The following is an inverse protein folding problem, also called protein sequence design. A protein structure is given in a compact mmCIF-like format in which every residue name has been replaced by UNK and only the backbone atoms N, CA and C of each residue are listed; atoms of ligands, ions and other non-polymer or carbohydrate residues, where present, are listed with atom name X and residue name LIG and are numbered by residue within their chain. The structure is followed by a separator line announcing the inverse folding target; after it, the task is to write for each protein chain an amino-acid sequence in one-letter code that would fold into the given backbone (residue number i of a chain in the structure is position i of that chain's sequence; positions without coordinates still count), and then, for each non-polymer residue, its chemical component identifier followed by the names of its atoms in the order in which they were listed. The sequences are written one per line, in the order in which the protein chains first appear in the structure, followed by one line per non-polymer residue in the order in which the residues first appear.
data_IF_160590764044
#
_entry.id   IF_160590764044
#
_cell.length_a   1.000
_cell.length_b   1.000
_cell.length_c   1.000
_cell.angle_alpha   90.00
_cell.angle_beta   90.00
_cell.angle_gamma   90.00
#
_symmetry.space_group_name_H-M   'P 1'
#
loop_
_entity.id
_entity.type
_entity.pdbx_description
1 polymer ?
#
# COMPACT_ATOMS: atom_id res chain seq x y z
N UNK A 1 -2.09 9.25 -28.66
CA UNK A 1 -3.06 8.56 -28.61
C UNK A 1 -4.07 8.78 -27.71
N UNK A 2 -4.21 8.82 -26.02
CA UNK A 2 -4.82 10.03 -25.40
C UNK A 2 -5.04 11.02 -25.54
N UNK A 3 -4.38 11.96 -26.00
CA UNK A 3 -4.00 13.22 -26.39
C UNK A 3 -5.07 13.45 -27.32
N UNK A 4 -4.88 12.91 -28.58
CA UNK A 4 -5.77 12.86 -29.74
C UNK A 4 -7.12 11.62 -29.34
N UNK A 5 -7.66 11.28 -28.51
CA UNK A 5 -8.40 10.57 -28.39
C UNK A 5 -9.61 11.35 -26.89
N UNK A 6 -8.99 12.41 -26.77
CA UNK A 6 -9.81 12.95 -25.33
C UNK A 6 -10.93 14.17 -26.08
N UNK A 7 -11.76 13.37 -24.79
CA UNK A 7 -13.42 13.80 -25.13
C UNK A 7 -13.36 15.15 -24.46
N UNK A 8 -13.13 16.36 -24.91
CA UNK A 8 -13.10 17.75 -24.54
C UNK A 8 -14.78 18.32 -23.88
N UNK A 9 -15.39 17.31 -24.46
CA UNK A 9 -17.31 18.29 -24.20
C UNK A 9 -17.70 16.95 -22.59
N UNK A 10 -17.06 16.43 -22.57
CA UNK A 10 -17.12 15.28 -21.39
C UNK A 10 -16.02 16.09 -19.89
N UNK A 11 -14.93 16.65 -20.76
CA UNK A 11 -13.91 17.09 -19.69
C UNK A 11 -14.17 18.12 -19.32
N UNK A 12 -14.95 19.14 -20.28
CA UNK A 12 -15.77 20.41 -19.43
C UNK A 12 -17.04 20.85 -18.20
N UNK A 13 -17.29 19.18 -18.22
CA UNK A 13 -18.90 18.65 -18.12
C UNK A 13 -18.17 18.64 -16.00
N UNK A 14 -17.01 18.65 -16.02
CA UNK A 14 -16.07 18.04 -14.63
C UNK A 14 -16.05 18.98 -13.76
N UNK A 15 -16.91 18.92 -12.76
CA UNK A 15 -16.93 20.38 -11.57
C UNK A 15 -15.94 19.47 -10.28
N UNK A 16 -15.06 19.85 -9.73
CA UNK A 16 -14.09 19.42 -8.74
C UNK A 16 -14.79 20.24 -7.47
N UNK A 17 -16.20 20.41 -7.19
CA UNK A 17 -17.18 21.08 -6.24
C UNK A 17 -17.59 19.72 -6.03
N UNK A 18 -17.60 19.44 -4.56
CA UNK A 18 -18.27 18.05 -3.78
C UNK A 18 -19.41 18.89 -2.50
N UNK A 19 -20.19 18.44 -2.82
CA UNK A 19 -21.74 18.54 -1.72
C UNK A 19 -20.95 18.19 -0.06
N UNK A 20 -20.19 17.00 -0.02
CA UNK A 20 -19.37 16.46 1.43
C UNK A 20 -17.85 16.31 1.08
N UNK A 21 -17.30 17.01 2.06
CA UNK A 21 -15.91 16.73 2.42
C UNK A 21 -15.25 16.74 3.07
N UNK A 22 -14.36 15.96 3.62
CA UNK A 22 -14.07 15.77 4.95
C UNK A 22 -12.82 16.53 5.40
N UNK A 23 -12.91 17.31 6.66
CA UNK A 23 -12.17 18.40 7.28
C UNK A 23 -10.81 17.87 7.42
N UNK A 24 -9.74 18.84 7.69
CA UNK A 24 -8.57 18.97 8.09
C UNK A 24 -7.87 18.08 6.70
N UNK A 25 -7.81 17.68 5.59
CA UNK A 25 -6.95 17.61 4.36
C UNK A 25 -5.28 18.44 4.26
N UNK A 26 -4.60 17.77 3.88
CA UNK A 26 -3.46 18.91 3.84
C UNK A 26 -2.55 18.27 3.16
N UNK A 27 -1.39 19.30 2.77
CA UNK A 27 -0.98 19.21 1.19
C UNK A 27 -0.46 17.47 0.45
N UNK A 28 -0.89 17.43 -1.05
CA UNK A 28 -0.99 16.33 -1.57
C UNK A 28 0.87 15.94 -0.77
N UNK A 29 0.91 14.24 -0.89
CA UNK A 29 2.09 13.84 -0.51
C UNK A 29 2.69 13.34 -1.81
N UNK A 30 4.00 13.22 -2.35
CA UNK A 30 4.64 12.49 -3.54
C UNK A 30 5.64 11.41 -3.19
N UNK A 31 5.15 10.61 -3.69
CA UNK A 31 5.50 8.72 -3.69
C UNK A 31 6.85 9.00 -4.54
N UNK A 32 7.27 10.00 -5.11
CA UNK A 32 8.49 9.48 -6.57
C UNK A 32 7.72 9.04 -7.84
N UNK A 33 9.27 7.74 -8.09
CA UNK A 33 9.83 6.47 -8.43
C UNK A 33 9.59 5.62 -7.44
N UNK A 34 8.41 5.29 -7.02
CA UNK A 34 8.28 4.17 -6.05
C UNK A 34 6.94 3.85 -5.90
N UNK A 35 6.64 2.45 -5.41
CA UNK A 35 5.50 1.98 -5.27
C UNK A 35 4.83 2.11 -4.17
N UNK A 36 4.99 3.14 -3.60
CA UNK A 36 4.17 3.32 -2.26
C UNK A 36 3.37 3.43 -1.79
N UNK A 37 2.07 3.78 -3.01
CA UNK A 37 1.01 4.65 -2.53
C UNK A 37 0.03 3.80 -1.56
N UNK A 38 -0.17 2.62 -1.25
CA UNK A 38 -1.18 1.66 0.19
C UNK A 38 0.12 2.46 0.89
N UNK A 39 1.01 2.78 1.00
CA UNK A 39 1.47 2.86 2.54
C UNK A 39 1.53 4.54 2.73
N UNK A 40 1.44 5.32 1.65
CA UNK A 40 1.14 6.65 1.84
C UNK A 40 -0.56 7.11 1.35
N UNK A 41 -1.48 6.49 1.08
CA UNK A 41 -2.91 6.53 1.10
C UNK A 41 -2.94 6.50 2.51
N UNK A 42 -2.61 5.06 3.44
CA UNK A 42 -2.79 4.80 4.58
C UNK A 42 -2.31 5.78 5.78
N UNK A 43 -0.86 6.40 5.37
CA UNK A 43 -0.59 7.53 6.36
C UNK A 43 -1.14 8.51 5.61
N UNK A 44 -1.84 8.94 4.83
CA UNK A 44 -2.37 10.00 4.49
C UNK A 44 -4.04 10.13 5.27
N UNK A 45 -4.85 8.44 5.37
CA UNK A 45 -5.76 8.94 6.17
C UNK A 45 -5.40 8.87 7.79
N UNK A 46 -4.38 8.64 8.51
CA UNK A 46 -3.58 8.47 9.64
C UNK A 46 -3.90 10.11 10.15
N UNK A 47 -3.07 11.03 8.90
CA UNK A 47 -2.54 12.14 9.20
C UNK A 47 -3.72 12.90 9.35
N UNK A 48 -4.82 12.76 9.08
CA UNK A 48 -6.13 13.59 9.49
C UNK A 48 -6.56 13.81 10.45
N UNK A 49 -6.64 12.64 11.25
CA UNK A 49 -6.81 12.41 12.53
C UNK A 49 -6.06 12.91 13.40
N UNK A 50 -4.81 12.52 13.23
CA UNK A 50 -3.74 13.32 14.00
C UNK A 50 -3.88 15.07 13.89
N UNK A 51 -4.03 15.55 12.71
CA UNK A 51 -3.92 16.84 12.18
C UNK A 51 -5.57 17.79 12.80
N UNK A 52 -6.56 16.76 13.00
CA UNK A 52 -7.51 17.57 13.44
C UNK A 52 -7.47 17.71 15.13
N UNK A 53 -6.85 16.36 15.86
CA UNK A 53 -6.55 16.14 17.44
C UNK A 53 -5.60 17.42 17.53
N UNK A 54 -4.84 17.94 16.70
CA UNK A 54 -3.42 18.38 16.98
C UNK A 54 -3.87 20.02 16.65
N UNK A 55 -4.88 19.93 15.99
CA UNK A 55 -5.30 21.83 14.99
C UNK A 55 -4.06 21.89 14.02
N UNK A 56 -3.23 20.78 13.39
CA UNK A 56 -1.76 21.21 12.64
C UNK A 56 -2.46 21.52 11.11
N UNK A 57 -1.44 22.64 10.44
CA UNK A 57 -1.96 23.15 8.99
C UNK A 57 -1.36 22.03 8.31
N UNK A 58 -0.13 21.42 8.72
CA UNK A 58 0.51 20.29 7.87
C UNK A 58 1.31 19.36 8.38
N UNK A 59 1.44 18.34 8.40
CA UNK A 59 2.16 17.52 9.19
C UNK A 59 2.29 16.22 7.76
N UNK A 60 3.58 15.11 7.99
CA UNK A 60 3.43 13.64 7.23
C UNK A 60 4.13 12.92 8.24
N UNK A 61 3.77 11.64 8.25
CA UNK A 61 4.55 10.75 8.44
C UNK A 61 5.48 10.20 7.68
N UNK A 62 6.29 9.47 7.92
CA UNK A 62 7.63 9.09 7.38
C UNK A 62 7.38 7.77 6.74
N UNK A 63 7.15 7.95 5.89
CA UNK A 63 6.82 6.68 4.26
C UNK A 63 7.98 6.03 4.29
N UNK A 64 8.93 6.89 4.41
CA UNK A 64 10.59 5.82 4.29
C UNK A 64 10.39 4.62 5.61
N UNK A 65 10.13 5.43 6.91
CA UNK A 65 10.04 4.59 7.94
C UNK A 65 9.30 3.23 7.42
N UNK A 66 7.78 3.52 6.83
CA UNK A 66 6.86 2.47 6.86
C UNK A 66 7.50 1.53 5.42
N UNK A 67 8.25 1.83 4.39
CA UNK A 67 8.72 1.00 3.71
C UNK A 67 10.00 0.13 4.15
N UNK A 68 10.69 0.66 5.40
CA UNK A 68 12.46 0.35 5.63
C UNK A 68 11.74 -1.33 6.13
N UNK A 69 10.33 -1.39 7.02
CA UNK A 69 9.79 -2.38 7.45
C UNK A 69 9.04 -3.30 6.59
N UNK A 70 8.34 -2.46 6.42
CA UNK A 70 7.92 -3.58 4.42
C UNK A 70 8.77 -4.28 4.20
N UNK A 71 9.83 -3.78 3.85
CA UNK A 71 10.95 -4.45 3.07
C UNK A 71 11.88 -5.63 3.75
N UNK A 72 11.99 -5.08 5.21
CA UNK A 72 12.47 -6.33 6.25
C UNK A 72 11.74 -7.03 6.21
N UNK A 73 10.76 -6.98 6.16
CA UNK A 73 9.21 -7.88 6.38
C UNK A 73 8.92 -9.00 5.34
N UNK A 74 9.03 -7.87 4.36
CA UNK A 74 8.59 -9.60 3.05
C UNK A 74 9.95 -10.37 2.66
N UNK A 75 11.07 -9.82 2.92
CA UNK A 75 12.44 -10.37 3.52
C UNK A 75 11.93 -11.33 3.73
N UNK A 76 11.88 -11.42 5.16
CA UNK A 76 11.51 -12.56 5.83
C UNK A 76 10.56 -13.63 5.55
N UNK A 77 9.30 -12.90 5.16
CA UNK A 77 8.39 -13.83 4.85
C UNK A 77 8.42 -14.55 3.76
N UNK A 78 9.21 -13.61 2.18
CA UNK A 78 9.78 -14.82 1.01
C UNK A 78 10.73 -16.22 1.69
N UNK A 79 11.79 -15.43 2.74
CA UNK A 79 12.50 -16.95 3.23
C UNK A 79 11.94 -18.21 3.67
N UNK A 80 10.66 -17.76 4.38
CA UNK A 80 9.47 -18.31 5.08
C UNK A 80 8.68 -18.88 3.57
N UNK A 81 8.26 -18.06 3.22
CA UNK A 81 7.56 -19.12 2.02
C UNK A 81 8.42 -20.25 1.23
N UNK A 82 10.01 -19.77 0.83
CA UNK A 82 11.17 -20.46 -0.01
C UNK A 82 11.44 -21.95 1.04
N UNK A 83 10.98 -21.80 2.26
CA UNK A 83 11.48 -22.70 3.58
C UNK A 83 9.80 -23.77 2.94
N UNK A 84 9.10 -23.33 3.21
CA UNK A 84 7.44 -24.02 3.48
C UNK A 84 7.20 -25.04 1.72
N UNK A 85 7.89 -23.98 0.58
CA UNK A 85 7.76 -25.01 -0.61
C UNK A 85 9.39 -25.08 -0.97
N UNK A 86 9.91 -26.16 0.11
CA UNK A 86 11.01 -26.23 -0.32
C UNK A 86 10.56 -27.80 -1.07
N UNK A 87 10.13 -28.52 -0.91
CA UNK A 87 9.88 -29.73 -1.93
C UNK A 87 9.17 -29.49 -2.79
N UNK A 88 8.78 -28.63 -3.43
CA UNK A 88 8.33 -28.01 -4.78
C UNK A 88 9.58 -27.74 -5.83
N UNK A 89 9.43 -28.30 -7.14
CA UNK A 89 9.89 -28.33 -7.93
C UNK A 89 10.22 -26.76 -8.32
N UNK A 90 12.04 -26.40 -8.46
CA UNK A 90 12.01 -24.94 -8.59
C UNK A 90 12.04 -24.46 -9.64
N UNK A 91 11.31 -24.78 -10.66
CA UNK A 91 10.36 -24.17 -11.70
C UNK A 91 9.10 -24.30 -12.00
N UNK A 92 8.34 -24.62 -10.90
CA UNK A 92 7.12 -24.78 -10.71
C UNK A 92 6.48 -23.27 -10.53
N UNK A 93 5.35 -23.16 -11.04
CA UNK A 93 4.71 -21.75 -11.09
C UNK A 93 4.88 -20.94 -9.87
N UNK A 94 4.41 -21.52 -8.69
CA UNK A 94 4.52 -21.19 -7.05
C UNK A 94 5.85 -20.49 -7.30
N UNK A 95 6.81 -21.24 -7.15
CA UNK A 95 7.91 -20.80 -6.58
C UNK A 95 8.24 -19.99 -8.12
N UNK A 96 8.32 -19.77 -9.44
CA UNK A 96 8.98 -19.14 -10.12
C UNK A 96 7.96 -17.13 -9.70
N UNK A 97 6.69 -17.77 -9.00
CA UNK A 97 5.99 -16.42 -8.71
C UNK A 97 6.63 -15.98 -7.31
N UNK A 98 7.01 -16.49 -6.52
CA UNK A 98 7.57 -16.12 -5.23
C UNK A 98 9.30 -15.37 -5.48
N UNK A 99 9.91 -15.78 -6.24
CA UNK A 99 11.03 -15.74 -7.27
C UNK A 99 10.93 -14.36 -7.80
N UNK A 100 9.50 -13.93 -8.56
CA UNK A 100 9.58 -13.16 -9.07
C UNK A 100 10.08 -11.79 -8.48
N UNK A 101 9.19 -11.26 -7.67
CA UNK A 101 9.37 -10.31 -7.18
C UNK A 101 9.43 -9.93 -5.72
N UNK A 102 10.31 -10.67 -4.96
CA UNK A 102 9.73 -10.65 -3.29
C UNK A 102 9.85 -9.98 -2.58
N UNK A 103 10.39 -8.71 -3.28
CA UNK A 103 10.48 -7.10 -2.35
C UNK A 103 9.70 -6.52 -2.80
N UNK A 104 9.02 -6.50 -4.11
CA UNK A 104 8.14 -5.16 -4.62
C UNK A 104 7.34 -4.56 -3.35
N UNK A 105 7.33 -3.24 -4.17
CA UNK A 105 7.07 -1.82 -2.55
C UNK A 105 5.35 -2.03 -2.99
N UNK A 106 4.80 -2.53 -3.69
CA UNK A 106 3.09 -2.70 -3.57
C UNK A 106 2.48 -3.52 -2.41
N UNK A 107 1.85 -3.20 -2.22
CA UNK A 107 1.20 -4.20 -0.99
C UNK A 107 -0.45 -4.04 -0.28
N UNK A 108 -1.13 -4.13 0.30
CA UNK A 108 -2.38 -4.51 0.72
C UNK A 108 -2.93 -3.62 2.40
N UNK A 109 -3.94 -3.19 2.56
CA UNK A 109 -4.76 -3.16 3.92
C UNK A 109 -4.71 -3.70 4.48
N UNK A 110 -4.49 -4.73 4.87
CA UNK A 110 -3.84 -5.86 6.32
C UNK A 110 -2.70 -6.00 6.52
N UNK A 111 -1.56 -5.94 5.41
CA UNK A 111 -0.25 -5.14 5.39
C UNK A 111 0.19 -3.94 5.55
N UNK A 112 -0.63 -3.27 5.61
CA UNK A 112 -0.28 -1.52 6.42
C UNK A 112 -0.25 -1.78 8.12
N UNK A 113 -1.77 -2.59 8.17
CA UNK A 113 -2.34 -2.46 9.76
C UNK A 113 -0.68 -3.51 10.35
N UNK A 114 -0.81 -4.49 9.46
CA UNK A 114 0.13 -5.59 10.05
C UNK A 114 1.99 -4.22 10.64
N UNK A 115 2.02 -3.56 9.86
CA UNK A 115 2.98 -2.82 10.03
C UNK A 115 2.66 -2.02 11.03
N UNK A 116 1.77 -1.26 11.59
CA UNK A 116 1.86 -0.14 11.93
C UNK A 116 1.38 -0.69 13.43
N UNK A 117 1.26 -1.71 13.34
CA UNK A 117 0.39 -2.72 14.73
C UNK A 117 1.84 -3.08 15.52
N UNK A 118 2.86 -3.64 14.30
CA UNK A 118 3.87 -4.31 14.98
C UNK A 118 5.24 -3.06 15.02
N UNK A 119 5.51 -2.07 14.36
CA UNK A 119 6.50 -1.09 14.50
C UNK A 119 5.97 0.39 14.72
N UNK A 120 4.74 0.38 14.78
CA UNK A 120 4.08 1.89 14.89
C UNK A 120 4.55 2.89 13.77
N UNK A 121 4.56 3.78 14.24
CA UNK A 121 4.94 5.01 12.93
C UNK A 121 6.05 6.34 13.42
N UNK A 122 6.61 6.94 12.55
CA UNK A 122 7.14 8.38 12.81
C UNK A 122 7.00 9.73 12.28
N UNK A 123 7.05 11.03 13.10
CA UNK A 123 6.81 11.73 11.84
C UNK A 123 8.08 11.86 10.94
N UNK A 124 7.50 12.70 9.53
CA UNK A 124 8.59 12.54 8.33
C UNK A 124 9.95 12.98 8.70
N UNK A 125 10.01 14.00 10.18
CA UNK A 125 11.08 15.09 10.37
C UNK A 125 12.39 13.75 10.76
N UNK A 126 12.09 12.84 11.27
CA UNK A 126 12.49 11.41 12.44
C UNK A 126 12.88 10.77 11.44
N UNK A 127 12.65 10.77 10.02
CA UNK A 127 13.00 9.92 9.32
C UNK A 127 12.81 10.31 8.23
N UNK A 128 13.61 10.79 7.21
CA UNK A 128 13.31 11.80 6.21
C UNK A 128 13.31 10.62 4.93
N UNK A 129 13.20 11.02 3.77
CA UNK A 129 13.26 10.69 2.19
C UNK A 129 14.32 10.19 2.14
N UNK A 130 15.09 9.16 1.91
CA UNK A 130 16.45 8.91 1.05
C UNK A 130 16.23 9.31 -0.42
N UNK A 131 17.26 9.07 -1.14
CA UNK A 131 17.22 8.91 -2.60
C UNK A 131 16.62 7.54 -2.94
N UNK A 132 16.47 6.39 -2.63
CA UNK A 132 16.66 4.84 -2.20
C UNK A 132 14.82 5.18 -2.24
N UNK A 133 14.33 5.60 -0.99
CA UNK A 133 12.90 5.59 -0.59
C UNK A 133 12.12 6.55 -2.15
N UNK A 134 13.03 7.31 -2.17
CA UNK A 134 12.49 8.16 -3.76
C UNK A 134 12.19 7.29 -5.02
N UNK A 135 13.23 6.66 -5.01
CA UNK A 135 13.84 5.97 -6.60
C UNK A 135 14.08 4.82 -6.27
N UNK A 136 13.17 3.45 -5.77
CA UNK A 136 13.54 2.20 -5.29
C UNK A 136 13.85 0.82 -6.17
N UNK A 137 13.64 1.33 -7.28
CA UNK A 137 14.10 0.11 -8.62
C UNK A 137 15.40 -0.44 -8.66
N UNK A 138 16.39 0.27 -8.04
CA UNK A 138 17.72 -0.16 -8.10
C UNK A 138 18.62 -0.37 -7.00
N UNK A 139 17.61 -0.68 -5.63
CA UNK A 139 17.90 -1.23 -4.55
C UNK A 139 17.04 -2.55 -4.50
N UNK A 140 15.62 -2.59 -5.34
CA UNK A 140 14.73 -3.75 -5.11
C UNK A 140 15.56 -4.63 -5.89
N UNK A 141 16.23 -4.48 -7.33
CA UNK A 141 16.67 -5.36 -7.71
C UNK A 141 18.24 -6.16 -7.28
N UNK A 142 18.67 -5.06 -6.36
CA UNK A 142 20.00 -5.91 -5.97
C UNK A 142 19.50 -6.89 -4.85
N UNK A 143 18.26 -6.35 -3.89
CA UNK A 143 18.01 -7.20 -2.72
C UNK A 143 16.93 -8.23 -3.27
N UNK A 144 16.67 -7.94 -4.52
CA UNK A 144 15.75 -9.51 -5.21
C UNK A 144 17.18 -10.46 -5.71
N UNK A 145 18.18 -10.00 -6.29
CA UNK A 145 19.31 -10.59 -6.48
C UNK A 145 19.68 -11.51 -5.34
N UNK A 146 20.18 -10.74 -4.19
CA UNK A 146 20.40 -11.48 -2.89
C UNK A 146 19.66 -12.35 -2.63
N UNK A 147 18.08 -11.85 -1.98
CA UNK A 147 17.13 -12.98 -1.77
C UNK A 147 17.19 -14.28 -2.62
N UNK A 148 16.86 -13.78 -4.34
CA UNK A 148 17.10 -15.32 -5.01
C UNK A 148 18.20 -16.26 -4.67
N UNK A 149 19.13 -15.55 -4.46
CA UNK A 149 20.91 -16.41 -4.02
C UNK A 149 20.38 -17.10 -2.67
N UNK A 150 20.19 -16.44 -1.51
CA UNK A 150 19.55 -17.27 -0.36
C UNK A 150 18.22 -18.39 -1.15
N UNK A 151 17.75 -17.80 -1.46
CA UNK A 151 16.37 -19.02 -1.53
C UNK A 151 16.82 -20.17 -2.01
N UNK A 152 17.96 -20.33 -2.83
CA UNK A 152 18.66 -21.35 -3.94
C UNK A 152 19.38 -22.00 -2.03
N UNK A 153 20.41 -21.32 -1.88
CA UNK A 153 21.50 -21.66 -0.20
C UNK A 153 19.74 -22.47 0.74
N UNK A 154 18.51 -21.96 0.96
CA UNK A 154 17.70 -22.56 2.21
C UNK A 154 17.57 -24.04 1.10
N UNK A 155 16.69 -24.05 0.29
CA UNK A 155 16.05 -24.93 -0.33
C UNK A 155 17.53 -25.97 -0.70
N UNK A 156 18.79 -26.00 -1.00
CA UNK A 156 19.81 -26.78 -1.05
C UNK A 156 20.05 -26.66 0.24
N UNK A 157 20.31 -26.53 1.87
CA UNK A 157 20.43 -26.93 2.69
C UNK A 157 19.42 -27.76 3.51
N UNK A 158 18.11 -27.93 3.18
CA UNK A 158 16.89 -28.59 3.61
C UNK A 158 17.36 -30.16 2.77
N UNK A 159 17.63 -29.95 1.09
CA UNK A 159 18.21 -31.00 0.68
C UNK A 159 18.75 -31.69 0.91
N UNK A 160 19.73 -31.11 1.82
CA UNK A 160 21.06 -32.39 2.59
C UNK A 160 20.59 -32.45 3.69
N UNK A 161 19.47 -31.98 4.47
CA UNK A 161 19.43 -32.62 5.65
C UNK A 161 19.77 -32.00 6.82
N UNK A 162 19.61 -30.51 6.58
CA UNK A 162 20.20 -29.73 7.83
C UNK A 162 18.48 -28.97 8.21
N UNK A 163 18.34 -29.69 9.75
CA UNK A 163 17.88 -29.39 11.10
C UNK A 163 16.92 -28.23 10.95
N UNK A 164 15.78 -28.28 11.23
CA UNK A 164 15.27 -26.65 11.40
C UNK A 164 15.56 -25.58 12.32
N UNK A 165 16.47 -25.92 12.97
CA UNK A 165 17.38 -24.80 14.26
C UNK A 165 18.20 -24.56 13.20
N UNK A 166 19.20 -25.30 12.16
CA UNK A 166 20.04 -24.99 11.35
C UNK A 166 19.52 -24.14 9.83
N UNK A 167 18.53 -24.35 9.56
CA UNK A 167 17.76 -23.15 8.29
C UNK A 167 17.15 -22.00 9.65
N UNK A 168 16.99 -22.31 10.20
CA UNK A 168 16.53 -20.78 11.22
C UNK A 168 17.24 -20.29 11.30
N UNK A 169 18.58 -20.64 11.97
CA UNK A 169 20.35 -19.87 12.15
C UNK A 169 20.43 -19.63 10.66
N UNK A 170 20.67 -19.80 9.48
CA UNK A 170 20.81 -19.54 8.04
C UNK A 170 20.32 -18.58 7.67
N UNK A 171 18.97 -18.41 8.30
CA UNK A 171 17.97 -17.14 7.98
C UNK A 171 18.19 -15.91 8.58
N UNK A 172 18.14 -16.45 10.18
CA UNK A 172 18.90 -15.23 10.59
C UNK A 172 19.74 -14.33 10.13
N UNK A 173 21.05 -15.17 9.81
CA UNK A 173 22.18 -14.38 9.29
C UNK A 173 22.04 -13.82 7.68
N UNK A 174 20.94 -14.70 7.19
CA UNK A 174 20.24 -14.12 5.91
C UNK A 174 19.77 -12.10 6.03
N UNK A 175 18.79 -12.62 6.71
CA UNK A 175 18.06 -11.48 7.31
C UNK A 175 19.12 -10.06 7.62
N UNK A 176 19.80 -10.23 8.35
CA UNK A 176 21.02 -9.42 8.80
C UNK A 176 21.69 -8.58 7.82
N UNK A 177 21.86 -9.52 6.63
CA UNK A 177 22.69 -9.06 5.80
C UNK A 177 21.36 -7.77 4.70
N UNK A 178 20.44 -8.63 4.52
CA UNK A 178 19.16 -8.02 4.16
C UNK A 178 18.84 -6.42 4.85
N UNK A 179 18.92 -6.56 6.54
CA UNK A 179 18.71 -5.16 6.93
C UNK A 179 19.87 -4.37 7.16
N UNK A 180 21.09 -4.48 6.97
CA UNK A 180 22.49 -4.02 6.52
C UNK A 180 21.99 -2.89 4.78
N UNK A 181 21.59 -4.09 4.06
CA UNK A 181 21.45 -3.54 2.41
C UNK A 181 19.85 -2.12 2.86
N UNK A 182 19.50 -2.75 3.55
CA UNK A 182 18.40 -1.55 3.95
C UNK A 182 18.89 -0.12 4.56
N UNK A 183 19.55 -0.65 5.77
CA UNK A 183 20.14 0.67 6.55
C UNK A 183 21.10 1.69 5.79
N UNK A 184 21.62 1.03 4.37
CA UNK A 184 22.36 1.39 3.63
C UNK A 184 21.81 2.85 2.55
N UNK A 185 20.62 1.81 2.37
CA UNK A 185 19.97 2.84 1.00
C UNK A 185 18.79 3.67 2.12
N UNK A 186 18.14 2.86 2.91
CA UNK A 186 17.11 3.86 4.02
C UNK A 186 17.26 4.40 4.54
N UNK A 187 18.57 4.76 5.51
CA UNK A 187 18.98 5.06 7.30
C UNK A 187 18.42 3.89 8.22
N UNK A 188 19.10 4.14 9.28
CA UNK A 188 18.60 3.51 10.29
C UNK A 188 17.26 3.63 10.63
N UNK A 189 16.37 2.91 11.40
CA UNK A 189 14.89 3.48 11.34
C UNK A 189 15.40 4.07 13.21
N UNK A 190 15.00 4.81 13.78
CA UNK A 190 14.96 5.33 14.65
C UNK A 190 14.45 4.74 16.07
N UNK A 191 14.78 4.68 16.88
CA UNK A 191 14.11 4.07 18.36
C UNK A 191 13.46 4.81 19.05
N UNK A 192 14.13 5.87 19.25
CA UNK A 192 13.73 7.02 20.17
C UNK A 192 13.50 8.36 19.68
N UNK A 193 12.54 9.45 19.70
CA UNK A 193 12.93 10.88 19.27
C UNK A 193 11.67 11.43 20.14
N UNK A 194 12.00 13.08 20.31
CA UNK A 194 11.16 14.10 20.77
C UNK A 194 10.51 14.34 19.66
N UNK A 195 9.21 15.10 19.54
CA UNK A 195 8.54 15.28 18.70
C UNK A 195 8.17 16.90 19.30
N UNK A 196 8.15 18.10 18.49
CA UNK A 196 7.74 19.65 18.89
C UNK A 196 6.72 19.68 17.54
N UNK A 197 5.89 20.28 17.81
CA UNK A 197 4.69 20.93 17.41
C UNK A 197 4.28 22.74 17.39
N UNK A 198 3.98 23.07 16.78
CA UNK A 198 2.82 24.69 16.52
C UNK A 198 1.20 24.26 16.18
N UNK A 199 0.52 24.51 16.86
CA UNK A 199 -0.93 24.64 15.76
C UNK A 199 -0.91 25.67 15.69
N UNK A 200 -2.36 25.52 14.77
CA UNK A 200 -3.09 26.68 13.98
C UNK A 200 -2.75 27.93 14.99
N UNK A 201 -2.31 28.36 16.08
CA UNK A 201 -2.85 29.59 16.92
C UNK A 201 -1.00 29.59 17.52
N UNK A 202 -0.04 29.30 16.23
CA UNK A 202 0.96 28.99 17.23
C UNK A 202 1.41 28.81 18.46
N UNK A 203 0.49 27.77 19.16
CA UNK A 203 0.86 27.13 20.24
C UNK A 203 1.72 26.04 20.47
N UNK A 204 2.94 26.10 21.06
CA UNK A 204 3.94 25.27 20.85
C UNK A 204 3.71 24.39 22.21
N UNK A 205 3.67 22.94 21.57
CA UNK A 205 3.71 21.73 22.34
C UNK A 205 5.13 20.72 21.83
N UNK A 206 5.51 19.87 23.08
CA UNK A 206 6.79 19.20 22.89
C UNK A 206 6.41 17.66 23.46
N UNK A 207 6.67 16.77 22.91
CA UNK A 207 6.47 15.19 23.40
C UNK A 207 8.08 14.41 23.51
N UNK A 208 8.24 14.42 24.56
CA UNK A 208 10.27 13.75 24.78
C UNK A 208 9.97 12.17 24.75
N UNK A 209 10.81 11.70 24.78
CA UNK A 209 11.69 9.95 24.59
C UNK A 209 10.20 9.25 24.49
N UNK A 210 9.62 9.70 22.92
CA UNK A 210 8.91 8.62 22.02
C UNK A 210 9.50 7.63 21.57
N UNK A 211 9.05 6.50 21.40
CA UNK A 211 9.00 5.63 20.53
C UNK A 211 8.16 5.67 19.31
N UNK A 212 8.26 4.75 17.90
CA UNK A 212 7.22 4.59 17.14
C UNK A 212 5.71 4.04 17.89
N UNK A 213 6.22 3.24 18.85
CA UNK A 213 5.17 2.36 18.86
C UNK A 213 4.21 3.10 19.98
N UNK A 214 5.11 4.12 20.80
CA UNK A 214 4.34 5.23 21.67
C UNK A 214 3.46 6.30 21.19
N UNK A 215 4.13 6.28 19.65
CA UNK A 215 3.97 7.84 19.10
C UNK A 215 2.88 7.07 18.25
N UNK A 216 2.49 6.07 17.55
CA UNK A 216 1.22 5.71 17.20
C UNK A 216 0.00 5.64 18.31
N UNK A 217 0.36 5.11 18.75
CA UNK A 217 -0.73 4.97 20.41
C UNK A 217 -1.13 6.12 21.11
N UNK A 218 -0.15 6.92 21.63
CA UNK A 218 -1.02 8.01 21.86
C UNK A 218 -0.83 9.12 20.88
N UNK A 219 -0.62 9.38 19.82
CA UNK A 219 -0.82 10.59 19.15
C UNK A 219 -1.52 10.38 17.67
N UNK A 220 -1.34 8.73 16.95
CA UNK A 220 -3.04 8.34 16.74
C UNK A 220 -3.85 7.91 16.97
N UNK A 221 -3.99 7.35 17.41
CA UNK A 221 -5.15 7.02 18.13
C UNK A 221 -6.55 6.29 18.02
N UNK A 222 -6.00 5.65 16.94
CA UNK A 222 -7.20 4.82 15.76
C UNK A 222 -6.88 3.52 15.88
N UNK A 223 -7.72 2.06 16.69
CA UNK A 223 -7.75 1.29 16.11
C UNK A 223 -8.01 0.66 14.98
N UNK A 224 -6.57 0.62 13.90
CA UNK A 224 -7.08 0.30 12.59
C UNK A 224 -7.46 -1.71 12.55
N UNK A 225 -7.56 -2.24 13.88
CA UNK A 225 -8.53 -3.25 13.83
C UNK A 225 -10.09 -3.11 13.55
N UNK A 226 -10.54 -1.94 13.47
CA UNK A 226 -11.77 -1.80 13.07
C UNK A 226 -12.31 -1.44 11.73
N UNK A 227 -10.89 -1.57 10.94
CA UNK A 227 -11.27 -1.10 9.51
C UNK A 227 -11.53 -2.86 8.71
N UNK A 228 -12.35 -2.86 7.95
CA UNK A 228 -13.08 -4.26 7.04
C UNK A 228 -12.27 -3.29 6.14
N UNK A 229 -11.59 -4.36 4.69
CA UNK A 229 -11.19 -4.57 3.65
C UNK A 229 -12.57 -4.83 2.69
N UNK A 230 -13.21 -3.95 2.17
CA UNK A 230 -14.41 -4.57 1.23
C UNK A 230 -13.84 -4.28 -0.95
N UNK A 231 -14.18 -5.32 -1.27
CA UNK A 231 -13.47 -5.60 -2.46
C UNK A 231 -15.11 -5.65 -3.28
N UNK A 232 -15.07 -5.52 -4.74
CA UNK A 232 -16.03 -5.16 -5.60
C UNK A 232 -15.46 -6.46 -6.45
N UNK A 233 -15.63 -7.71 -6.62
CA UNK A 233 -14.78 -8.87 -7.49
C UNK A 233 -16.40 -9.36 -7.87
N UNK A 234 -16.59 -9.40 -9.30
CA UNK A 234 -17.50 -9.86 -10.15
C UNK A 234 -17.11 -11.27 -11.19
N UNK A 235 -16.09 -12.04 -10.28
CA UNK A 235 -15.70 -13.21 -10.97
C UNK A 235 -16.49 -14.02 -10.49
N UNK A 236 -16.88 -15.35 -11.02
CA UNK A 236 -17.59 -16.45 -11.02
C UNK A 236 -17.16 -17.12 -9.93
N UNK A 237 -15.94 -17.75 -9.75
CA UNK A 237 -15.64 -18.49 -9.05
C UNK A 237 -15.46 -17.41 -6.99
N UNK A 238 -15.62 -15.94 -7.26
CA UNK A 238 -15.77 -15.23 -6.12
C UNK A 238 -17.55 -14.89 -5.68
N UNK A 239 -18.22 -15.48 -4.81
CA UNK A 239 -19.37 -14.96 -4.71
C UNK A 239 -19.81 -14.13 -3.53
N UNK A 240 -20.06 -13.21 -3.18
CA UNK A 240 -20.90 -12.24 -2.82
C UNK A 240 -21.17 -12.35 -1.32
N UNK A 241 -20.84 -11.67 -0.04
CA UNK A 241 -21.41 -11.67 1.07
C UNK A 241 -20.21 -12.67 1.75
N UNK A 242 -18.90 -13.22 1.22
CA UNK A 242 -17.89 -13.87 1.42
C UNK A 242 -16.56 -13.56 1.48
N UNK A 243 -16.05 -13.61 2.43
CA UNK A 243 -14.44 -12.82 2.70
C UNK A 243 -13.33 -14.36 2.13
N UNK A 244 -12.40 -13.01 1.09
CA UNK A 244 -11.14 -14.20 0.66
C UNK A 244 -9.90 -13.90 0.86
N UNK A 245 -9.03 -14.25 0.83
CA UNK A 245 -7.81 -14.45 0.88
C UNK A 245 -7.31 -14.47 0.16
N UNK A 246 -5.81 -14.38 -0.28
CA UNK A 246 -4.92 -14.34 -1.51
C UNK A 246 -3.61 -15.04 -0.67
N UNK A 247 -3.37 -16.45 -1.20
CA UNK A 247 -2.57 -17.33 -0.85
C UNK A 247 -1.05 -17.02 -1.21
N UNK A 248 -0.11 -16.88 -0.22
CA UNK A 248 1.54 -16.13 -0.05
C UNK A 248 1.17 -14.65 -0.42
N UNK A 249 0.26 -14.33 -0.23
CA UNK A 249 -0.13 -12.37 -0.33
C UNK A 249 0.54 -12.11 1.33
N UNK A 250 1.32 -11.20 1.70
CA UNK A 250 1.74 -10.91 2.65
C UNK A 250 3.14 -10.40 3.02
N UNK A 251 3.32 -9.60 4.27
CA UNK A 251 4.52 -9.36 5.02
C UNK A 251 5.05 -9.55 6.17
N UNK A 252 4.52 -9.60 6.99
CA UNK A 252 4.82 -9.43 8.42
C UNK A 252 4.34 -11.18 8.56
N UNK A 253 5.66 -12.24 8.79
CA UNK A 253 5.04 -13.69 9.03
C UNK A 253 4.77 -13.59 10.44
N UNK A 254 3.30 -14.60 10.66
CA UNK A 254 2.61 -14.46 11.91
C UNK A 254 1.30 -13.32 11.94
N UNK A 255 1.45 -12.35 11.03
CA UNK A 255 0.80 -11.21 11.22
C UNK A 255 -0.47 -11.60 10.88
N UNK A 256 -1.51 -11.02 11.02
CA UNK A 256 -2.98 -10.72 9.72
C UNK A 256 -2.95 -11.09 8.62
N UNK A 257 -3.33 -12.32 8.56
CA UNK A 257 -3.96 -12.67 6.84
C UNK A 257 -4.15 -11.54 6.42
N UNK A 258 -4.94 -11.40 4.86
CA UNK A 258 -5.08 -10.57 3.98
C UNK A 258 -6.60 -10.85 4.06
N UNK A 259 -7.70 -9.90 4.22
CA UNK A 259 -9.01 -10.59 4.24
C UNK A 259 -10.16 -8.98 3.13
N UNK A 260 -10.43 -9.81 2.49
CA UNK A 260 -11.25 -9.45 1.39
C UNK A 260 -13.22 -9.70 1.92
N UNK A 261 -13.85 -8.67 2.36
CA UNK A 261 -15.02 -9.16 1.91
C UNK A 261 -15.45 -8.63 0.54
N UNK A 262 -16.02 -9.45 -0.12
CA UNK A 262 -16.34 -9.23 -1.48
C UNK A 262 -17.91 -8.85 -1.29
N UNK A 263 -18.27 -7.89 -1.82
CA UNK A 263 -19.78 -6.85 -1.92
C UNK A 263 -19.56 -6.45 -3.39
N UNK A 264 -21.53 -6.28 -3.35
CA UNK A 264 -21.45 -5.53 -4.78
C UNK A 264 -21.16 -3.99 -4.87
N UNK A 265 -21.04 -3.71 -5.99
CA UNK A 265 -20.42 -2.19 -6.30
C UNK A 265 -21.54 -1.08 -5.57
N UNK A 266 -22.49 -1.32 -5.14
CA UNK A 266 -23.55 -0.02 -4.70
C UNK A 266 -23.12 0.00 -3.06
N UNK A 267 -22.98 -1.40 -2.93
CA UNK A 267 -22.41 -1.47 -0.96
C UNK A 267 -21.58 -0.81 -0.51
N UNK A 268 -20.45 -1.12 -1.94
CA UNK A 268 -19.20 -0.10 -1.65
C UNK A 268 -19.18 1.42 -1.50
N UNK A 269 -20.15 1.75 -2.68
CA UNK A 269 -20.43 3.12 -2.71
C UNK A 269 -21.18 3.69 -1.33
N UNK A 270 -22.00 3.29 -0.92
CA UNK A 270 -22.94 3.29 0.20
C UNK A 270 -22.06 3.23 1.45
N UNK A 271 -21.44 2.52 1.74
CA UNK A 271 -20.38 2.51 2.69
C UNK A 271 -19.19 3.62 2.93
N UNK A 272 -19.14 4.43 1.67
CA UNK A 272 -18.07 4.95 0.97
C UNK A 272 -18.64 6.34 1.12
N UNK A 273 -19.89 6.62 1.23
CA UNK A 273 -20.53 7.86 1.24
C UNK A 273 -20.84 8.21 2.97
N UNK A 274 -21.14 7.11 3.41
CA UNK A 274 -21.17 6.96 5.04
C UNK A 274 -20.38 7.68 5.68
N UNK A 275 -19.31 6.95 5.12
CA UNK A 275 -18.07 7.00 5.89
C UNK A 275 -17.33 8.63 5.66
N UNK A 276 -17.15 9.17 4.36
CA UNK A 276 -17.23 10.19 3.60
C UNK A 276 -18.10 11.68 4.77
N UNK A 277 -19.48 11.18 5.17
CA UNK A 277 -20.53 12.23 5.92
C UNK A 277 -20.20 12.34 7.52
N UNK A 278 -19.37 10.76 7.49
CA UNK A 278 -18.83 10.82 8.93
C UNK A 278 -17.59 11.25 9.34
N UNK A 279 -16.88 12.54 8.46
CA UNK A 279 -15.87 12.90 8.08
C UNK A 279 -14.60 12.10 8.06
N UNK A 280 -14.92 10.62 8.28
CA UNK A 280 -13.72 9.72 7.75
C UNK A 280 -13.41 9.27 6.42
N UNK A 281 -12.50 9.36 5.82
CA UNK A 281 -11.57 9.33 4.82
C UNK A 281 -11.44 7.95 4.18
N UNK A 282 -11.69 7.58 2.98
CA UNK A 282 -11.75 6.06 2.67
C UNK A 282 -10.61 5.82 1.92
N UNK A 283 -9.64 4.83 2.33
CA UNK A 283 -8.63 4.18 1.72
C UNK A 283 -9.50 3.46 0.43
N UNK A 284 -8.65 3.18 -0.96
CA UNK A 284 -9.20 2.92 -1.86
C UNK A 284 -8.09 2.22 -3.11
N UNK A 285 -8.35 0.88 -3.67
CA UNK A 285 -7.57 0.42 -4.69
C UNK A 285 -8.52 0.57 -6.02
N UNK A 286 -7.41 0.69 -6.61
CA UNK A 286 -8.33 0.97 -8.34
C UNK A 286 -7.17 0.62 -9.53
N UNK A 287 -7.71 0.61 -10.63
CA UNK A 287 -6.56 0.39 -11.62
C UNK A 287 -6.58 1.57 -12.23
N UNK A 288 -5.67 2.47 -11.60
CA UNK A 288 -5.34 4.42 -11.85
C UNK A 288 -4.84 4.43 -13.69
N UNK A 289 -5.05 3.52 -14.15
CA UNK A 289 -3.91 3.87 -15.42
C UNK A 289 -5.20 3.74 -16.75
N UNK A 290 -6.90 3.11 -16.18
CA UNK A 290 -7.90 3.10 -17.00
C UNK A 290 -8.06 4.51 -17.25
N UNK A 291 -8.41 5.23 -18.01
CA UNK A 291 -9.60 6.04 -18.41
C UNK A 291 -9.07 7.37 -17.58
N UNK A 292 -7.81 7.59 -17.45
CA UNK A 292 -7.08 8.43 -16.57
C UNK A 292 -5.93 9.38 -17.12
N UNK A 293 -6.34 10.72 -16.95
CA UNK A 293 -5.25 11.52 -17.19
C UNK A 293 -4.80 12.63 -16.21
N UNK A 294 -3.68 12.25 -15.88
CA UNK A 294 -2.54 12.91 -15.01
C UNK A 294 -2.19 14.20 -14.91
N UNK A 295 -2.61 14.76 -15.91
CA UNK A 295 -2.23 16.40 -16.71
C UNK A 295 -3.54 17.39 -15.71
N UNK A 296 -4.89 16.87 -15.50
CA UNK A 296 -5.79 17.37 -15.44
C UNK A 296 -6.19 16.73 -13.89
N UNK A 297 -5.53 15.72 -13.65
CA UNK A 297 -6.34 14.91 -12.37
C UNK A 297 -7.70 14.25 -12.00
N UNK A 298 -7.82 14.09 -13.40
CA UNK A 298 -9.51 13.34 -13.65
C UNK A 298 -9.43 11.82 -14.13
N UNK A 299 -10.22 11.30 -13.36
CA UNK A 299 -10.47 10.05 -13.70
C UNK A 299 -12.11 9.89 -14.12
N UNK A 300 -12.42 9.21 -15.58
CA UNK A 300 -14.19 9.44 -15.71
C UNK A 300 -13.89 8.21 -17.26
N UNK A 301 -14.96 7.66 -17.72
CA UNK A 301 -14.90 6.85 -18.78
C UNK A 301 -15.04 6.99 -19.73
N UNK A 302 -15.73 8.37 -20.24
CA UNK A 302 -16.33 8.97 -21.00
C UNK A 302 -15.01 10.19 -21.40
N UNK A 303 -14.07 10.27 -20.77
CA UNK A 303 -12.90 11.14 -20.95
C UNK A 303 -12.00 10.78 -22.26
N UNK A 304 -12.43 9.38 -22.84
CA UNK A 304 -11.29 9.50 -23.66
C UNK A 304 -12.47 8.50 -24.91
N UNK A 305 -12.36 8.90 -26.53
CA UNK A 305 -13.20 8.43 -27.18
C UNK A 305 -12.57 7.47 -28.20
N UNK A 306 -11.82 5.76 -27.24
CA UNK A 306 -11.30 5.37 -28.36
C UNK A 306 -11.59 4.55 -29.25
N UNK A 307 -12.60 3.98 -28.87
CA UNK A 307 -13.89 3.55 -29.65
C UNK A 307 -13.93 4.11 -31.14
N UNK A 308 -14.59 5.81 -30.65
CA UNK A 308 -14.76 6.17 -32.33
C UNK A 308 -12.75 6.68 -33.05
N UNK A 309 -11.90 6.79 -32.02
CA UNK A 309 -10.64 7.12 -32.54
C UNK A 309 -10.23 5.83 -32.95
N UNK A 310 -10.08 4.64 -33.13
CA UNK A 310 -9.89 3.37 -33.42
C UNK A 310 -10.66 3.02 -34.33
N UNK A 311 -12.31 3.26 -34.95
CA UNK A 311 -13.70 2.62 -35.56
C UNK A 311 -13.66 1.17 -34.79
N UNK A 312 -13.47 1.12 -33.78
CA UNK A 312 -14.12 -0.42 -33.07
C UNK A 312 -14.68 -0.20 -31.76
N UNK A 313 -14.59 -1.16 -30.97
CA UNK A 313 -15.45 -1.71 -29.49
C UNK A 313 -14.43 -2.10 -28.48
N UNK A 314 -14.53 -1.77 -27.01
CA UNK A 314 -13.80 -2.46 -26.05
C UNK A 314 -14.68 -2.64 -25.35
N UNK A 315 -15.40 -3.61 -25.69
CA UNK A 315 -17.00 -4.35 -24.83
C UNK A 315 -16.44 -4.94 -23.72
N UNK A 316 -15.08 -5.46 -23.05
CA UNK A 316 -14.99 -6.08 -21.99
C UNK A 316 -15.66 -6.20 -20.66
N UNK A 317 -16.20 -6.79 -20.23
CA UNK A 317 -17.11 -6.47 -18.52
C UNK A 317 -16.01 -6.17 -17.62
N UNK A 318 -16.56 -5.96 -16.32
CA UNK A 318 -15.42 -5.68 -15.09
C UNK A 318 -15.05 -7.33 -14.94
N UNK A 319 -15.88 -8.38 -14.78
CA UNK A 319 -15.35 -9.64 -14.57
C UNK A 319 -14.36 -9.87 -15.63
N UNK A 320 -14.64 -10.28 -16.82
CA UNK A 320 -13.73 -10.43 -17.73
C UNK A 320 -12.78 -9.67 -18.03
N UNK A 321 -12.28 -8.47 -17.65
CA UNK A 321 -11.05 -7.46 -18.13
C UNK A 321 -10.33 -8.25 -16.73
N UNK A 322 -10.72 -8.63 -15.58
CA UNK A 322 -10.12 -9.15 -14.44
C UNK A 322 -9.78 -10.61 -14.62
N UNK A 323 -10.38 -11.52 -15.29
CA UNK A 323 -10.38 -12.78 -15.89
C UNK A 323 -8.81 -13.14 -17.18
N UNK A 324 -9.16 -12.13 -17.79
CA UNK A 324 -8.14 -12.00 -19.22
C UNK A 324 -7.09 -10.99 -18.86
N UNK A 325 -7.09 -10.29 -17.89
CA UNK A 325 -5.43 -9.84 -17.73
C UNK A 325 -5.60 -8.53 -18.27
N UNK A 326 -6.62 -7.61 -18.49
CA UNK A 326 -6.76 -6.43 -18.58
C UNK A 326 -7.07 -5.47 -18.06
N UNK A 327 -7.32 -5.75 -16.72
CA UNK A 327 -7.22 -4.54 -15.77
C UNK A 327 -7.02 -5.49 -14.43
N UNK A 328 -6.34 -4.60 -13.18
CA UNK A 328 -6.39 -5.38 -11.97
C UNK A 328 -6.54 -3.99 -11.28
N UNK A 329 -5.84 -3.97 -9.37
CA UNK A 329 -5.54 -3.21 -8.62
C UNK A 329 -4.73 -2.87 -9.20
N UNK A 330 -3.84 -1.87 -9.30
CA UNK A 330 -2.56 -0.91 -9.61
C UNK A 330 -1.84 0.18 -8.69
N UNK A 331 -3.24 0.87 -8.15
CA UNK A 331 -2.53 2.08 -7.43
C UNK A 331 -3.72 1.81 -6.19
N UNK A 332 -3.23 2.89 -4.76
CA UNK A 332 -4.08 2.97 -3.99
C UNK A 332 -4.45 4.43 -3.21
N UNK A 333 -5.95 4.98 -3.56
CA UNK A 333 -5.72 6.67 -3.09
C UNK A 333 -6.45 6.87 -1.94
N UNK A 334 -6.61 8.16 -1.73
CA UNK A 334 -7.64 8.07 -0.65
C UNK A 334 -9.05 8.76 -0.82
N UNK A 335 -10.03 8.50 -1.20
CA UNK A 335 -11.17 9.20 -0.93
C UNK A 335 -11.35 10.20 0.13
N UNK A 336 -11.71 11.39 -0.32
CA UNK A 336 -11.71 12.62 0.90
C UNK A 336 -12.79 13.48 0.73
N UNK A 337 -13.68 12.89 -0.37
CA UNK A 337 -15.24 13.52 -0.67
C UNK A 337 -15.81 13.34 -1.80
N UNK A 338 -17.19 13.79 -2.07
CA UNK A 338 -18.23 12.86 -2.46
C UNK A 338 -19.42 14.21 -2.92
N UNK A 339 -19.66 14.24 -4.10
CA UNK A 339 -20.87 14.77 -4.63
C UNK A 339 -22.23 14.06 -5.08
N UNK A 340 -23.06 14.29 -4.10
CA UNK A 340 -24.32 13.79 -4.56
C UNK A 340 -25.31 14.77 -4.68
N UNK A 341 -26.19 13.92 -5.96
CA UNK A 341 -27.59 14.51 -6.46
C UNK A 341 -28.80 14.68 -5.37
N UNK A 342 -28.82 15.67 -4.79
CA UNK A 342 -30.01 15.81 -3.82
C UNK A 342 -31.24 15.82 -4.42
#
# INVERSE_FOLDING_TARGET
IRKLAMNWEAFREIDHTFSNQVKGEMKATSQMRSGRCWGFAGLNLLRIYLGRKYKLKNFEFSQNYFMFYDKLEKANYFLENIIKTSEEPTDSRLVMHLLDSPIQDGGQWDMFVNLLMKYGTVPKKVMAESYHSSHSAQMNKLITRKLREFAKELRGGIKAGKSNAQVGKMKGEMLSVIYQMLCINLGTPPEKFDWSIKDKKDKFQRFTDLTPQTFFKKHVDINLNDFVCLINDPRPFTDYNKTYTVDYLGNVYGGNIIRYLNLETEELKKYTIKSIKAEDPVWFGCDVGKFFTRQFGVMDTNLFEFDKFYGTTFGLSKSERLEYGDSVMTHAMLFTGVDLKN
#
